data_IF_400007064257
#
_entry.id   IF_400007064257
#
_cell.length_a   1.000
_cell.length_b   1.000
_cell.length_c   1.000
_cell.angle_alpha   90.00
_cell.angle_beta   90.00
_cell.angle_gamma   90.00
#
_symmetry.space_group_name_H-M   'P 1'
#
loop_
_entity.id
_entity.type
_entity.pdbx_description
1 polymer ?
#
# COMPACT_ATOMS: atom_id res chain seq x y z
N UNK A 1 6.39 4.60 -3.24
CA UNK A 1 6.84 4.49 -4.29
C UNK A 1 5.92 5.82 -5.18
N UNK A 2 6.50 5.86 -6.77
CA UNK A 2 5.25 6.56 -7.42
C UNK A 2 4.89 5.99 -7.99
N UNK A 3 3.68 6.56 -9.43
CA UNK A 3 2.91 6.05 -10.55
C UNK A 3 3.53 5.25 -11.42
N UNK A 4 4.56 5.78 -11.63
CA UNK A 4 5.44 5.39 -12.75
C UNK A 4 5.98 4.46 -12.39
N UNK A 5 6.93 4.45 -11.06
CA UNK A 5 7.46 2.96 -10.80
C UNK A 5 6.35 1.79 -10.38
N UNK A 6 5.29 1.75 -10.06
CA UNK A 6 4.35 1.60 -9.98
C UNK A 6 3.65 0.58 -11.30
N UNK A 7 3.35 1.08 -11.86
CA UNK A 7 2.79 0.88 -13.55
C UNK A 7 4.02 -0.17 -14.15
N UNK A 8 5.35 0.08 -13.78
CA UNK A 8 6.58 -0.83 -14.38
C UNK A 8 6.59 -2.19 -13.70
N UNK A 9 6.21 -1.98 -12.12
CA UNK A 9 6.54 -3.32 -11.39
C UNK A 9 4.95 -3.73 -12.06
N UNK A 10 3.81 -3.67 -11.81
CA UNK A 10 2.98 -4.22 -12.47
C UNK A 10 2.79 -5.13 -13.66
N UNK A 11 3.36 -4.02 -14.89
CA UNK A 11 3.75 -4.42 -16.24
C UNK A 11 5.15 -6.06 -16.33
N UNK A 12 5.53 -5.89 -15.32
CA UNK A 12 6.92 -6.75 -14.98
C UNK A 12 6.41 -8.09 -13.89
N UNK A 13 5.45 -8.35 -13.61
CA UNK A 13 4.71 -9.08 -12.25
C UNK A 13 5.63 -8.92 -11.13
N UNK A 14 6.17 -7.93 -10.92
CA UNK A 14 7.02 -7.21 -9.63
C UNK A 14 6.09 -7.83 -8.57
N UNK A 15 6.59 -8.00 -7.11
CA UNK A 15 5.77 -7.97 -6.02
C UNK A 15 5.58 -6.74 -5.60
N UNK A 16 4.72 -6.40 -4.78
CA UNK A 16 4.56 -4.78 -4.32
C UNK A 16 3.73 -4.92 -2.84
N UNK A 17 4.48 -4.26 -2.10
CA UNK A 17 4.25 -4.61 -1.03
C UNK A 17 3.43 -3.08 -0.19
N UNK A 18 3.02 -3.40 0.90
CA UNK A 18 2.64 -2.54 1.63
C UNK A 18 2.98 -2.92 3.78
N UNK A 19 3.69 -2.52 4.23
CA UNK A 19 4.59 -2.92 4.93
C UNK A 19 5.40 -4.53 4.72
N UNK A 20 4.65 -5.08 5.59
CA UNK A 20 5.26 -6.27 5.51
C UNK A 20 4.64 -7.73 4.64
N UNK A 21 3.11 -6.53 4.16
CA UNK A 21 2.39 -7.71 3.30
C UNK A 21 1.92 -7.31 1.64
N UNK A 22 2.13 -8.05 0.93
CA UNK A 22 2.52 -8.77 -0.21
C UNK A 22 0.46 -8.26 -0.85
N UNK A 23 0.84 -6.81 -0.88
CA UNK A 23 -0.63 -6.65 -1.74
C UNK A 23 -0.81 -6.79 -3.31
N UNK A 24 -1.94 -7.23 -3.86
CA UNK A 24 -2.17 -7.05 -5.76
C UNK A 24 -2.70 -5.47 -5.89
N UNK A 25 -2.38 -5.09 -6.78
CA UNK A 25 -2.85 -3.72 -7.31
C UNK A 25 -4.51 -3.83 -7.87
N UNK A 26 -5.32 -3.54 -7.73
CA UNK A 26 -6.47 -3.70 -8.33
C UNK A 26 -6.76 -2.17 -9.24
N UNK A 27 -7.19 -1.27 -9.18
CA UNK A 27 -6.66 0.49 -9.50
C UNK A 27 -5.59 1.34 -9.14
N UNK A 28 -5.44 1.94 -10.43
CA UNK A 28 -4.43 3.05 -9.86
C UNK A 28 -5.68 4.61 -10.56
N UNK A 29 -5.15 5.24 -9.41
CA UNK A 29 -6.65 6.60 -9.34
C UNK A 29 -5.48 7.83 -9.63
N UNK A 30 -4.80 7.84 -10.91
CA UNK A 30 -3.80 8.90 -11.34
C UNK A 30 -3.91 10.12 -10.45
N UNK A 31 -5.26 10.76 -10.75
CA UNK A 31 -5.33 12.20 -10.66
C UNK A 31 -4.78 12.50 -8.86
N UNK A 32 -4.93 11.43 -7.90
CA UNK A 32 -4.75 11.74 -6.76
C UNK A 32 -3.83 11.13 -6.07
N UNK A 33 -2.84 10.52 -7.34
CA UNK A 33 -1.86 9.52 -6.22
C UNK A 33 -2.27 8.17 -5.39
N UNK A 34 -3.62 8.19 -5.55
CA UNK A 34 -4.54 7.12 -5.01
C UNK A 34 -3.98 5.68 -5.66
N UNK A 35 -4.28 4.21 -4.94
CA UNK A 35 -4.27 3.09 -5.46
C UNK A 35 -5.01 2.58 -4.81
N UNK A 36 -6.08 1.38 -5.49
CA UNK A 36 -6.86 0.40 -4.44
C UNK A 36 -6.15 -0.95 -4.86
N UNK A 37 -6.11 -1.42 -4.00
CA UNK A 37 -5.13 -2.54 -3.27
C UNK A 37 -5.65 -3.52 -2.71
N UNK A 38 -5.41 -4.88 -2.57
CA UNK A 38 -5.71 -6.01 -2.14
C UNK A 38 -5.16 -6.81 -1.62
N UNK A 39 -5.29 -7.15 -0.27
CA UNK A 39 -4.08 -8.25 0.58
C UNK A 39 -4.32 -9.68 -0.28
N UNK A 40 -3.22 -10.08 -0.51
CA UNK A 40 -3.88 -11.64 -1.06
C UNK A 40 -4.18 -12.21 0.13
N UNK A 41 -4.04 -12.46 1.50
CA UNK A 41 -5.10 -13.01 2.44
C UNK A 41 -6.04 -12.51 2.69
N UNK A 42 -6.74 -11.60 2.53
CA UNK A 42 -7.79 -10.94 2.65
C UNK A 42 -8.67 -10.91 1.55
N UNK A 43 -9.87 -10.97 1.62
CA UNK A 43 -10.92 -10.71 0.33
C UNK A 43 -11.37 -8.92 0.09
N UNK A 44 -11.32 -8.25 0.78
CA UNK A 44 -11.29 -6.87 1.28
C UNK A 44 -10.10 -6.29 0.33
N UNK A 45 -10.54 -5.05 -0.41
CA UNK A 45 -9.89 -3.97 -0.99
C UNK A 45 -9.75 -2.92 -0.08
N UNK A 46 -8.75 -2.21 -0.20
CA UNK A 46 -8.82 -0.75 0.38
C UNK A 46 -8.07 0.03 -0.75
N UNK A 47 -8.47 1.51 -0.45
CA UNK A 47 -7.52 2.34 -1.15
C UNK A 47 -6.87 3.65 -0.68
N UNK A 48 -5.23 3.75 -1.01
CA UNK A 48 -3.82 4.41 0.10
C UNK A 48 -3.27 5.01 -1.35
N UNK A 49 -2.61 5.53 -0.47
CA UNK A 49 -2.03 6.77 -1.23
C UNK A 49 -0.57 5.50 -1.91
N UNK A 50 0.06 5.86 -3.01
CA UNK A 50 0.71 5.19 -3.88
C UNK A 50 2.34 5.71 -3.26
N UNK A 51 2.29 6.41 -2.29
CA UNK A 51 3.52 6.76 -1.83
C UNK A 51 3.66 5.60 -0.45
N UNK A 52 2.90 5.07 -0.35
CA UNK A 52 2.94 3.76 1.03
C UNK A 52 3.08 2.81 0.42
N UNK A 53 3.04 2.35 -0.57
CA UNK A 53 3.81 1.02 -1.08
C UNK A 53 4.80 1.09 -1.50
N UNK A 54 5.71 -0.03 -1.30
CA UNK A 54 7.09 -0.34 -1.36
C UNK A 54 7.85 -1.42 -2.02
N UNK A 55 8.97 -1.70 -2.38
CA UNK A 55 9.28 -2.45 -3.97
C UNK A 55 9.75 -3.30 -3.02
N UNK A 56 10.33 -3.46 -1.24
CA UNK A 56 10.28 -4.36 -0.80
C UNK A 56 9.43 -4.61 0.68
N UNK A 57 9.31 -5.75 1.22
CA UNK A 57 8.88 -5.80 2.47
C UNK A 57 9.71 -5.12 3.33
N UNK A 58 9.03 -3.99 4.30
CA UNK A 58 9.68 -2.86 5.14
C UNK A 58 9.03 -4.44 6.58
N UNK A 59 10.72 -4.72 7.16
CA UNK A 59 9.94 -5.60 8.38
C UNK A 59 10.73 -4.64 9.50
N UNK A 60 10.03 -3.46 9.81
CA UNK A 60 10.49 -2.14 10.24
C UNK A 60 9.50 -1.97 11.66
N UNK A 61 10.24 -2.50 12.79
CA UNK A 61 9.22 -1.69 13.96
C UNK A 61 8.72 -0.91 14.25
N UNK A 62 7.13 -1.00 14.67
CA UNK A 62 6.22 0.15 14.43
C UNK A 62 6.81 1.31 15.82
N UNK A 63 5.99 2.53 15.18
CA UNK A 63 6.03 3.78 16.07
C UNK A 63 4.25 2.98 16.31
N UNK A 64 3.96 2.49 17.91
CA UNK A 64 2.76 2.29 18.06
C UNK A 64 1.70 3.63 18.08
N UNK A 65 1.21 4.28 17.20
CA UNK A 65 0.51 5.51 17.23
C UNK A 65 -0.53 5.48 18.26
N UNK A 66 -0.64 5.58 19.50
CA UNK A 66 -1.52 5.27 20.70
C UNK A 66 -2.39 6.71 20.54
N UNK A 67 -3.47 6.67 19.85
CA UNK A 67 -4.61 7.46 19.74
C UNK A 67 -4.99 8.12 21.19
N UNK A 68 -4.92 9.25 21.55
CA UNK A 68 -5.03 10.19 23.15
C UNK A 68 -6.57 9.79 23.23
N UNK A 69 -6.68 8.64 23.95
CA UNK A 69 -8.44 8.87 24.13
C UNK A 69 -9.40 10.00 24.67
N UNK A 70 -10.55 10.21 23.74
CA UNK A 70 -11.61 11.16 24.25
C UNK A 70 -10.85 11.99 25.30
N UNK A 71 -10.46 13.29 25.31
CA UNK A 71 -11.46 14.41 26.39
C UNK A 71 -12.50 14.62 26.29
N UNK A 72 -13.36 14.17 27.00
CA UNK A 72 -14.75 14.62 27.51
C UNK A 72 -16.16 14.97 26.73
#
# INVERSE_FOLDING_TARGET
>A
MDVVTLRNRMTLNLPIYLEDKNVDVIEIIDLFNLVEVKNKDNKKSFVIDVGALTESPIKGLSIPICFLTDRR
#
